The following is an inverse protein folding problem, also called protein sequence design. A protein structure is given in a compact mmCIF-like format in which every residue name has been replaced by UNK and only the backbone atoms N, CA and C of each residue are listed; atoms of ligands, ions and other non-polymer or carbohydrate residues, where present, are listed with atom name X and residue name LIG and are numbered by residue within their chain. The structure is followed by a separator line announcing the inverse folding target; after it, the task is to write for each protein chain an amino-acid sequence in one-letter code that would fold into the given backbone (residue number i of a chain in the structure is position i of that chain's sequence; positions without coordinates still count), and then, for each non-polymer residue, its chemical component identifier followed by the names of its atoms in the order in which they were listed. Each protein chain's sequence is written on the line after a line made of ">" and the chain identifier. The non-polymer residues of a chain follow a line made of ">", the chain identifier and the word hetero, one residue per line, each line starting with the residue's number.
data_IF_250777783168
#
_entry.id   IF_250777783168
#
_cell.length_a   1.000
_cell.length_b   1.000
_cell.length_c   1.000
_cell.angle_alpha   90.00
_cell.angle_beta   90.00
_cell.angle_gamma   90.00
#
_symmetry.space_group_name_H-M   'P 1'
#
loop_
_entity.id
_entity.type
_entity.pdbx_description
1 polymer ?
#
# COMPACT_ATOMS: atom_id res chain seq x y z
N UNK A 1 -7.62 7.44 20.53
CA UNK A 1 -7.71 7.87 21.89
C UNK A 1 -8.86 9.21 22.08
N UNK A 2 -9.99 9.23 22.60
CA UNK A 2 -10.40 9.66 23.09
C UNK A 2 -10.04 11.29 23.66
N UNK A 3 -9.05 11.15 24.02
CA UNK A 3 -8.12 12.00 25.01
C UNK A 3 -7.27 13.07 23.82
N UNK A 4 -7.03 12.31 22.78
CA UNK A 4 -5.88 12.84 21.43
C UNK A 4 -7.52 13.72 20.67
N UNK A 5 -8.49 13.41 20.53
CA UNK A 5 -9.01 13.31 19.30
C UNK A 5 -8.88 12.27 18.33
N UNK A 6 -7.93 11.75 18.29
CA UNK A 6 -7.72 10.51 17.01
C UNK A 6 -8.20 9.62 17.03
N UNK A 7 -8.78 9.31 15.88
CA UNK A 7 -9.59 7.74 15.80
C UNK A 7 -8.66 7.41 15.07
N UNK A 8 -8.19 6.00 15.33
CA UNK A 8 -7.35 4.43 15.29
C UNK A 8 -8.33 3.70 14.44
N UNK A 9 -7.67 3.60 13.49
CA UNK A 9 -8.18 2.11 13.10
C UNK A 9 -7.58 1.16 12.10
N UNK A 10 -7.49 -0.19 12.01
CA UNK A 10 -6.81 -1.30 12.06
C UNK A 10 -7.52 -2.60 10.95
N UNK A 11 -7.05 -2.59 9.70
CA UNK A 11 -8.65 -3.97 9.31
C UNK A 11 -7.16 -4.70 8.18
N UNK A 12 -7.60 -5.44 8.26
CA UNK A 12 -7.29 -6.57 6.83
C UNK A 12 -7.84 -6.30 5.58
N UNK A 13 -7.20 -5.55 4.06
CA UNK A 13 -7.89 -5.46 2.98
C UNK A 13 -7.45 -6.95 2.24
N UNK A 14 -8.15 -7.63 1.77
CA UNK A 14 -7.92 -8.57 0.39
C UNK A 14 -8.35 -8.04 -0.67
N UNK A 15 -6.86 -8.29 -1.28
CA UNK A 15 -7.59 -8.31 -2.97
C UNK A 15 -7.19 -9.81 -3.43
N UNK A 16 -8.21 -10.01 -4.92
CA UNK A 16 -7.66 -10.87 -5.66
C UNK A 16 -6.51 -10.71 -6.30
N UNK A 17 -5.08 -11.68 -6.53
CA UNK A 17 -4.08 -11.62 -7.04
C UNK A 17 -4.33 -10.78 -8.33
N UNK A 18 -3.03 -9.66 -7.97
CA UNK A 18 -3.49 -8.35 -9.07
C UNK A 18 -1.87 -9.26 -10.38
N UNK A 19 -1.35 -9.99 -10.21
CA UNK A 19 0.35 -10.05 -9.91
C UNK A 19 -0.54 -10.64 -11.75
N UNK A 20 0.49 -10.58 -13.07
CA UNK A 20 -0.09 -11.25 -14.25
C UNK A 20 0.77 -12.32 -14.72
N UNK A 21 -0.67 -13.46 -14.97
CA UNK A 21 -0.58 -14.76 -15.58
C UNK A 21 0.70 -15.24 -15.72
N UNK A 22 1.48 -14.44 -16.71
CA UNK A 22 2.93 -14.58 -17.12
C UNK A 22 3.73 -14.86 -15.61
N UNK A 23 3.74 -14.49 -15.00
CA UNK A 23 4.80 -14.53 -13.42
C UNK A 23 3.99 -15.36 -12.52
N UNK A 24 2.34 -15.64 -12.79
CA UNK A 24 1.83 -16.88 -11.67
C UNK A 24 2.83 -18.28 -12.01
N UNK A 25 3.40 -18.00 -13.06
CA UNK A 25 3.72 -19.53 -13.50
C UNK A 25 5.11 -19.84 -12.22
N UNK A 26 5.70 -18.57 -12.06
CA UNK A 26 6.54 -19.03 -10.48
C UNK A 26 5.55 -19.49 -9.37
N UNK A 27 5.62 -20.66 -9.04
CA UNK A 27 4.34 -21.10 -7.83
C UNK A 27 4.23 -20.32 -6.41
N UNK A 28 5.03 -19.57 -6.28
CA UNK A 28 5.55 -18.82 -5.16
C UNK A 28 4.23 -17.15 -5.22
N UNK A 29 4.25 -16.83 -6.61
CA UNK A 29 3.09 -15.91 -7.16
C UNK A 29 1.90 -16.31 -7.29
N UNK A 30 1.48 -17.51 -7.42
CA UNK A 30 0.10 -18.47 -7.42
C UNK A 30 -0.27 -18.70 -6.55
N UNK A 31 -0.84 -17.17 -5.74
CA UNK A 31 -1.84 -17.07 -4.22
C UNK A 31 -3.26 -16.76 -5.12
N UNK A 32 -4.07 -17.25 -4.07
CA UNK A 32 -5.78 -16.69 -4.64
C UNK A 32 -6.18 -15.23 -4.89
N UNK A 33 -5.27 -14.65 -2.96
CA UNK A 33 -5.91 -13.36 -2.37
C UNK A 33 -4.40 -13.25 -1.96
N UNK A 34 -4.47 -11.64 -2.29
CA UNK A 34 -3.25 -10.63 -1.61
C UNK A 34 -3.89 -10.50 -0.41
N UNK A 35 -3.19 -10.36 1.35
CA UNK A 35 -3.68 -9.71 2.32
C UNK A 35 -2.95 -8.50 2.35
N UNK A 36 -3.27 -7.46 2.56
CA UNK A 36 -2.47 -6.19 3.03
C UNK A 36 -3.47 -5.82 4.49
N UNK A 37 -2.45 -5.96 5.42
CA UNK A 37 -2.57 -5.37 7.23
C UNK A 37 -2.95 -3.27 6.37
N UNK A 38 -3.78 -2.61 7.05
CA UNK A 38 -3.80 -1.06 6.79
C UNK A 38 -4.23 -0.34 8.54
N UNK A 39 -3.39 -0.01 8.21
CA UNK A 39 -3.58 1.28 9.79
C UNK A 39 -3.55 2.01 9.26
N UNK A 40 -4.64 3.19 10.06
CA UNK A 40 -5.01 4.82 9.94
C UNK A 40 -5.24 5.37 10.87
N UNK A 41 -4.93 6.56 10.87
CA UNK A 41 -4.73 7.31 12.24
C UNK A 41 -5.45 8.83 11.67
N UNK A 42 -6.98 9.37 12.09
CA UNK A 42 -7.71 10.45 11.87
C UNK A 42 -7.44 11.10 12.91
N UNK A 43 -7.41 12.16 12.81
CA UNK A 43 -7.06 13.00 13.47
C UNK A 43 -8.12 14.48 12.90
N UNK A 44 -9.19 14.82 13.96
CA UNK A 44 -10.59 15.20 13.34
C UNK A 44 -10.67 16.72 13.30
N UNK A 45 -9.27 17.06 14.64
CA UNK A 45 -9.20 18.35 15.29
C UNK A 45 -8.38 19.22 13.64
N UNK A 46 -7.29 18.46 13.43
CA UNK A 46 -6.34 18.71 12.16
C UNK A 46 -6.57 18.63 11.52
N UNK A 47 -7.68 18.40 10.95
CA UNK A 47 -8.37 17.53 9.68
C UNK A 47 -7.25 16.99 8.76
N UNK A 48 -6.42 15.67 9.59
CA UNK A 48 -5.91 15.26 8.91
C UNK A 48 -5.98 13.83 9.25
N UNK A 49 -5.10 12.95 8.18
CA UNK A 49 -5.66 11.45 7.86
C UNK A 49 -4.03 10.78 7.75
N UNK A 50 -3.14 9.91 8.61
CA UNK A 50 -2.50 9.15 8.08
C UNK A 50 -2.90 7.60 7.99
N UNK A 51 -2.09 6.54 6.80
CA UNK A 51 -2.37 5.72 6.77
C UNK A 51 -1.19 4.90 6.24
N UNK A 52 -0.93 3.61 6.83
CA UNK A 52 -0.04 2.53 6.32
C UNK A 52 -0.46 2.03 6.16
N UNK A 53 -0.07 1.18 4.84
CA UNK A 53 -0.42 -0.29 4.89
C UNK A 53 0.57 -1.26 4.22
N UNK A 54 0.97 -2.61 4.67
CA UNK A 54 2.12 -3.14 4.31
C UNK A 54 1.07 -4.67 4.20
N UNK A 55 1.86 -5.20 2.63
CA UNK A 55 1.65 -6.61 2.59
C UNK A 55 1.86 -7.59 2.83
N UNK A 56 1.17 -8.85 3.61
CA UNK A 56 0.78 -9.59 4.55
C UNK A 56 1.09 -10.45 3.95
N UNK A 57 1.46 -10.87 2.55
CA UNK A 57 1.24 -12.21 1.77
C UNK A 57 2.72 -11.81 0.52
N UNK A 58 3.56 -12.89 0.71
CA UNK A 58 4.75 -13.30 0.23
C UNK A 58 6.26 -12.37 0.82
N UNK A 59 5.70 -12.09 2.29
CA UNK A 59 6.73 -11.33 2.70
C UNK A 59 8.16 -11.81 3.03
N UNK A 60 8.28 -13.36 2.54
CA UNK A 60 9.58 -13.91 2.58
C UNK A 60 10.20 -13.58 1.00
N UNK A 61 9.65 -13.31 0.39
CA UNK A 61 10.36 -13.07 -0.82
C UNK A 61 10.25 -11.07 -1.66
N UNK A 62 9.07 -10.75 -1.19
CA UNK A 62 9.26 -9.27 -1.10
C UNK A 62 8.10 -8.36 0.11
N UNK A 63 8.45 -7.37 0.64
CA UNK A 63 7.62 -6.34 1.17
C UNK A 63 7.68 -5.74 0.71
N UNK A 64 5.71 -5.19 0.49
CA UNK A 64 5.46 -3.91 -0.12
C UNK A 64 5.00 -3.06 0.95
N UNK A 65 5.33 -2.18 1.33
CA UNK A 65 4.54 -0.67 2.40
C UNK A 65 4.18 0.41 1.82
N UNK A 66 3.15 0.95 2.30
CA UNK A 66 2.88 2.11 1.72
C UNK A 66 2.64 3.05 2.68
N UNK A 67 3.03 4.63 2.55
CA UNK A 67 2.64 5.50 3.84
C UNK A 67 2.24 6.28 2.96
N UNK A 68 0.68 7.00 3.90
CA UNK A 68 -0.22 7.88 3.04
C UNK A 68 -0.60 9.27 3.59
N UNK A 69 -0.84 10.45 3.21
CA UNK A 69 -1.11 11.27 4.71
C UNK A 69 -2.39 11.99 3.55
N UNK A 70 -3.63 12.06 3.90
CA UNK A 70 -4.46 13.43 3.32
C UNK A 70 -4.48 14.51 4.52
N UNK A 71 -4.98 15.08 4.31
CA UNK A 71 -4.59 16.60 4.50
C UNK A 71 -5.57 17.90 4.54
N UNK A 72 -6.11 18.85 4.90
CA UNK A 72 -6.60 19.62 4.31
C UNK A 72 -5.63 20.71 3.08
N UNK A 73 -5.83 21.18 2.24
CA UNK A 73 -4.79 21.77 1.25
C UNK A 73 -5.20 23.25 2.10
N UNK A 74 -3.95 23.57 1.45
CA UNK A 74 -3.58 25.29 1.87
C UNK A 74 -3.80 26.00 0.77
N UNK A 75 -4.02 25.46 -0.63
CA UNK A 75 -4.47 26.44 -1.08
C UNK A 75 -6.21 26.65 -1.74
N UNK A 76 -6.61 26.04 -0.86
CA UNK A 76 -8.35 25.59 -1.00
C UNK A 76 -8.60 25.22 -0.11
N UNK A 77 -9.69 25.87 0.84
CA UNK A 77 -10.05 25.08 2.22
C UNK A 77 -11.33 23.49 1.68
N UNK A 78 -11.68 23.74 0.64
CA UNK A 78 -12.64 22.68 0.24
C UNK A 78 -11.92 21.33 -0.27
N UNK A 79 -10.45 21.35 -0.71
CA UNK A 79 -9.43 20.46 -1.01
C UNK A 79 -9.06 19.75 -0.36
N UNK A 80 -8.67 18.63 -0.40
CA UNK A 80 -7.74 17.64 -0.05
C UNK A 80 -6.62 16.94 -0.27
N UNK A 81 -5.18 17.32 -0.64
CA UNK A 81 -3.69 16.95 -0.70
C UNK A 81 -3.52 15.50 -0.26
N UNK A 82 -3.63 15.00 -0.80
CA UNK A 82 -3.05 13.25 -0.83
C UNK A 82 -1.49 13.49 -1.18
N UNK A 83 -1.10 12.83 -0.61
CA UNK A 83 0.36 12.14 -0.82
C UNK A 83 0.65 10.89 -0.37
N UNK A 84 1.56 10.25 -0.80
CA UNK A 84 1.35 8.71 -0.99
C UNK A 84 3.04 8.52 -1.14
N UNK A 85 3.74 7.67 -0.38
CA UNK A 85 4.75 7.05 -1.11
C UNK A 85 4.78 5.48 -0.27
N UNK A 86 5.16 4.39 -1.92
CA UNK A 86 5.37 3.60 -1.52
C UNK A 86 6.64 3.08 -1.66
N UNK A 87 6.93 1.76 -0.65
CA UNK A 87 8.52 1.03 -0.97
C UNK A 87 7.87 -0.07 -1.47
N UNK A 88 8.79 -0.80 -2.51
CA UNK A 88 9.12 -1.96 -2.63
C UNK A 88 10.28 -2.88 -2.58
N UNK A 89 10.43 -3.56 -1.25
CA UNK A 89 11.81 -4.50 -1.74
C UNK A 89 11.67 -6.07 -1.87
N UNK A 90 12.54 -6.30 -2.86
CA UNK A 90 12.38 -7.67 -3.08
C UNK A 90 13.81 -8.29 -2.63
N UNK A 91 13.85 -9.89 -2.04
CA UNK A 91 14.61 -10.31 -1.34
C UNK A 91 14.72 -12.00 -2.24
N UNK A 92 16.04 -11.95 -2.56
CA UNK A 92 16.23 -13.35 -3.03
C UNK A 92 15.56 -13.82 -4.50
N UNK A 93 15.42 -12.96 -5.60
CA UNK A 93 14.67 -13.39 -6.70
C UNK A 93 15.70 -13.40 -7.77
N UNK A 94 17.11 -12.99 -7.48
CA UNK A 94 18.04 -13.53 -8.85
C UNK A 94 18.21 -12.25 -9.96
N UNK A 95 17.85 -13.52 -11.07
CA UNK A 95 17.26 -13.34 -12.28
C UNK A 95 15.42 -12.70 -12.59
N UNK A 96 14.74 -12.75 -11.45
CA UNK A 96 13.42 -12.18 -11.87
C UNK A 96 13.21 -10.91 -11.25
N UNK A 97 14.60 -10.14 -10.73
CA UNK A 97 14.64 -8.96 -10.19
C UNK A 97 13.82 -7.73 -10.68
N UNK A 98 14.50 -7.82 -11.93
CA UNK A 98 14.26 -6.78 -12.75
C UNK A 98 12.87 -6.81 -13.47
N UNK A 99 12.30 -7.96 -13.63
CA UNK A 99 10.07 -8.26 -13.99
C UNK A 99 9.90 -7.88 -12.69
N UNK A 100 10.21 -8.15 -11.07
CA UNK A 100 9.24 -8.03 -9.93
C UNK A 100 9.58 -6.89 -10.05
N UNK A 101 10.77 -5.90 -10.17
CA UNK A 101 10.73 -4.57 -10.40
C UNK A 101 9.75 -3.78 -11.00
N UNK A 102 9.74 -4.09 -12.16
CA UNK A 102 8.80 -3.80 -13.47
C UNK A 102 7.41 -3.98 -12.86
N UNK A 103 6.89 -4.38 -12.61
CA UNK A 103 5.57 -4.81 -12.01
C UNK A 103 5.34 -4.17 -10.97
N UNK A 104 6.17 -3.94 -9.66
CA UNK A 104 6.00 -3.06 -8.35
C UNK A 104 6.05 -1.97 -9.06
N UNK A 105 6.70 -1.03 -9.75
CA UNK A 105 6.45 0.21 -10.35
C UNK A 105 5.54 0.30 -11.01
N UNK A 106 4.87 -0.60 -11.94
CA UNK A 106 3.44 -0.72 -12.67
C UNK A 106 2.54 -0.58 -11.46
N UNK A 107 2.45 -1.25 -10.58
CA UNK A 107 1.63 -1.70 -9.58
C UNK A 107 1.18 -0.15 -8.83
N UNK A 108 2.42 0.33 -8.16
CA UNK A 108 2.12 1.70 -7.27
C UNK A 108 1.31 2.60 -8.82
N UNK A 109 1.99 2.94 -9.52
CA UNK A 109 1.76 4.23 -10.87
C UNK A 109 0.43 3.54 -10.93
N UNK A 110 -0.23 2.17 -11.25
CA UNK A 110 -1.79 2.23 -11.06
C UNK A 110 -2.32 2.32 -9.70
N UNK A 111 -1.96 2.13 -8.89
CA UNK A 111 -2.94 1.94 -7.54
C UNK A 111 -3.00 3.83 -7.05
N UNK A 112 -1.97 4.60 -7.83
CA UNK A 112 -1.85 6.11 -7.35
C UNK A 112 -2.93 6.81 -8.71
N UNK A 113 -3.94 6.15 -9.55
CA UNK A 113 -4.60 6.00 -10.77
C UNK A 113 -5.97 5.58 -10.62
N UNK A 114 -5.88 4.86 -9.36
CA UNK A 114 -7.42 4.10 -9.03
C UNK A 114 -7.95 4.65 -7.92
#
# INVERSE_FOLDING_TARGET
>A
DLSTGIIYRRRIATCRNVIPEILRKVSVLKVPYIYLEEESWLDMQKRNMAMKTHCLTWTQYASLSEESVFRASSENPDWTDFTQKGRISVTGAGLLNCVLEAFAQSFLKQGVKK
#
